data_IF_026321138509
#
_entry.id   IF_026321138509
#
_cell.length_a   1.000
_cell.length_b   1.000
_cell.length_c   1.000
_cell.angle_alpha   90.00
_cell.angle_beta   90.00
_cell.angle_gamma   90.00
#
_symmetry.space_group_name_H-M   'P 1'
#
loop_
_entity.id
_entity.type
_entity.pdbx_description
1 polymer ?
#
# COMPACT_ATOMS: atom_id res chain seq x y z
N UNK A 1 -9.76 17.01 30.27
CA UNK A 1 -9.54 15.78 29.17
C UNK A 1 -10.62 15.47 28.36
N UNK A 2 -11.24 15.79 27.31
CA UNK A 2 -11.91 15.12 26.71
C UNK A 2 -11.31 14.02 25.49
N UNK A 3 -11.49 13.17 25.76
CA UNK A 3 -11.24 12.08 24.39
C UNK A 3 -12.55 12.43 23.57
N UNK A 4 -12.57 12.76 22.52
CA UNK A 4 -13.31 12.83 21.47
C UNK A 4 -12.96 11.98 20.57
N UNK A 5 -13.87 10.82 20.40
CA UNK A 5 -13.78 9.60 19.63
C UNK A 5 -14.01 10.28 18.23
N UNK A 6 -13.16 9.51 17.05
CA UNK A 6 -13.97 9.70 15.57
C UNK A 6 -14.59 9.00 14.96
N UNK A 7 -16.12 9.76 15.07
CA UNK A 7 -17.25 9.57 14.90
C UNK A 7 -17.74 9.76 12.97
N UNK A 8 -17.43 8.84 12.71
CA UNK A 8 -17.82 8.70 11.21
C UNK A 8 -17.46 9.89 10.48
N UNK A 9 -17.49 9.34 8.88
CA UNK A 9 -18.20 9.95 7.80
C UNK A 9 -19.00 9.24 7.00
N UNK A 10 -20.08 8.92 7.55
CA UNK A 10 -21.12 8.40 6.78
C UNK A 10 -21.69 10.13 5.56
N UNK A 11 -21.46 9.64 4.39
CA UNK A 11 -22.31 10.81 3.89
C UNK A 11 -21.74 12.27 2.98
N UNK A 12 -21.23 12.71 2.90
CA UNK A 12 -21.61 13.86 1.90
C UNK A 12 -19.97 13.72 0.25
N UNK A 13 -20.32 13.69 -0.61
CA UNK A 13 -19.37 14.24 -1.17
C UNK A 13 -18.72 14.90 -2.14
N UNK A 14 -17.17 14.69 -1.75
CA UNK A 14 -16.76 15.63 -1.88
C UNK A 14 -14.63 14.53 -1.37
N UNK A 15 -14.31 14.57 -2.57
CA UNK A 15 -13.19 14.11 -2.58
C UNK A 15 -11.73 14.54 -1.32
N UNK A 16 -11.38 13.98 -0.60
CA UNK A 16 -10.73 14.67 0.53
C UNK A 16 -9.83 15.13 0.10
N UNK A 17 -9.06 16.31 -0.62
CA UNK A 17 -8.21 16.86 -1.28
C UNK A 17 -7.16 16.69 0.64
N UNK A 18 -6.76 15.76 0.32
CA UNK A 18 -5.66 15.47 1.69
C UNK A 18 -4.41 16.32 0.45
N UNK A 19 -4.11 17.24 1.13
CA UNK A 19 -3.04 18.42 0.58
C UNK A 19 -1.73 18.12 1.19
N UNK A 20 -0.78 17.24 0.75
CA UNK A 20 0.76 17.60 0.97
C UNK A 20 1.33 17.37 -0.70
N UNK A 21 0.78 17.62 -1.71
CA UNK A 21 1.88 17.29 -3.33
C UNK A 21 1.75 18.80 -4.12
N UNK A 22 1.92 19.67 -2.59
CA UNK A 22 1.55 21.53 -3.26
C UNK A 22 2.82 22.18 -3.65
N UNK A 23 4.24 21.43 -3.86
CA UNK A 23 5.28 21.86 -4.69
C UNK A 23 5.81 21.44 -6.21
N UNK A 24 5.18 19.91 -6.36
CA UNK A 24 5.93 19.10 -7.61
C UNK A 24 4.11 19.13 -8.48
N UNK A 25 3.42 19.19 -8.61
CA UNK A 25 1.97 19.39 -9.08
C UNK A 25 1.69 17.69 -9.56
N UNK A 26 2.09 16.57 -8.82
CA UNK A 26 2.28 15.40 -8.82
C UNK A 26 1.11 14.82 -8.24
N UNK A 27 0.02 13.92 -8.97
CA UNK A 27 -1.36 13.80 -7.78
C UNK A 27 -1.25 12.63 -7.28
N UNK A 28 -1.66 11.96 -6.07
CA UNK A 28 -1.74 10.79 -5.55
C UNK A 28 -2.41 9.97 -6.72
N UNK A 29 -1.74 8.60 -6.66
CA UNK A 29 -2.12 7.74 -7.52
C UNK A 29 -3.33 7.63 -7.04
N UNK A 30 -3.38 7.37 -5.55
CA UNK A 30 -4.70 6.87 -5.06
C UNK A 30 -5.85 7.97 -5.04
N UNK A 31 -5.84 9.45 -6.05
CA UNK A 31 -7.09 9.93 -6.48
C UNK A 31 -7.61 9.42 -7.52
N UNK A 32 -6.77 8.41 -8.19
CA UNK A 32 -7.58 8.03 -9.57
C UNK A 32 -8.65 7.08 -9.41
N UNK A 33 -8.62 6.34 -8.15
CA UNK A 33 -9.38 5.70 -7.72
C UNK A 33 -10.88 6.75 -7.02
N UNK A 34 -10.98 7.71 -6.94
CA UNK A 34 -11.70 8.68 -5.94
C UNK A 34 -13.38 8.06 -6.46
N UNK A 35 -13.90 7.85 -5.02
CA UNK A 35 -15.26 7.46 -5.14
C UNK A 35 -15.40 6.22 -4.60
N UNK A 36 -14.52 5.07 -4.81
CA UNK A 36 -14.93 3.97 -5.19
C UNK A 36 -14.14 2.52 -4.07
N UNK A 37 -14.42 3.56 -2.98
CA UNK A 37 -14.61 3.02 -1.22
C UNK A 37 -13.08 3.95 -0.59
N UNK A 38 -12.77 3.12 0.37
CA UNK A 38 -11.48 3.32 1.63
C UNK A 38 -10.39 2.80 1.07
N UNK A 39 -10.47 1.33 0.86
CA UNK A 39 -9.85 0.25 0.42
C UNK A 39 -9.08 0.57 -1.21
N UNK A 40 -7.51 0.58 -1.01
CA UNK A 40 -7.17 0.73 -2.30
C UNK A 40 -5.73 -0.34 -2.77
N UNK A 41 -5.80 -0.57 -3.26
CA UNK A 41 -4.36 -1.34 -3.87
C UNK A 41 -3.98 -1.37 -5.03
N UNK A 42 -2.41 -1.46 -5.51
CA UNK A 42 -2.14 -1.22 -6.55
C UNK A 42 -0.76 -2.52 -6.65
N UNK A 43 -0.69 -3.48 -7.61
CA UNK A 43 -0.07 -4.92 -7.35
C UNK A 43 0.60 -4.34 -8.42
N UNK A 44 2.23 -4.89 -8.46
CA UNK A 44 2.80 -5.07 -9.85
C UNK A 44 3.71 -6.63 -9.39
N UNK A 45 2.98 -7.30 -10.62
CA UNK A 45 3.91 -8.53 -10.79
C UNK A 45 4.92 -8.01 -11.99
N UNK A 46 5.68 -8.90 -11.76
CA UNK A 46 7.13 -9.31 -11.82
C UNK A 46 7.52 -10.38 -12.75
N UNK A 47 8.36 -10.79 -13.47
CA UNK A 47 8.91 -11.99 -13.87
C UNK A 47 9.30 -12.36 -12.48
N UNK A 48 9.22 -14.00 -12.33
CA UNK A 48 9.67 -13.97 -11.17
C UNK A 48 11.15 -14.64 -11.32
N UNK A 49 12.14 -14.31 -11.94
CA UNK A 49 13.44 -14.16 -12.39
C UNK A 49 14.03 -12.93 -11.53
N UNK A 50 12.88 -11.83 -11.33
CA UNK A 50 13.75 -10.58 -10.80
C UNK A 50 13.11 -10.19 -9.66
N UNK A 51 12.92 -11.79 -8.81
CA UNK A 51 11.90 -10.97 -7.27
C UNK A 51 13.48 -10.87 -6.15
N UNK A 52 14.40 -11.50 -6.53
CA UNK A 52 16.07 -11.51 -5.48
C UNK A 52 15.82 -9.93 -5.88
N UNK A 53 15.77 -9.12 -6.96
CA UNK A 53 15.99 -7.78 -8.15
C UNK A 53 15.39 -6.91 -6.88
N UNK A 54 13.84 -7.23 -7.18
CA UNK A 54 12.59 -6.73 -6.54
C UNK A 54 13.35 -6.27 -5.15
N UNK A 55 13.25 -7.28 -4.68
CA UNK A 55 13.54 -7.36 -2.48
C UNK A 55 14.76 -6.28 -2.90
N UNK A 56 15.63 -6.15 -3.62
CA UNK A 56 16.72 -5.71 -3.10
C UNK A 56 16.79 -4.32 -3.54
N UNK A 57 16.10 -3.60 -4.42
CA UNK A 57 15.43 -2.24 -4.40
C UNK A 57 14.74 -2.07 -3.62
N UNK A 58 13.69 -2.54 -3.16
CA UNK A 58 12.89 -2.51 -1.81
C UNK A 58 13.69 -2.00 -0.59
N UNK A 59 13.95 -3.15 -0.43
CA UNK A 59 15.30 -2.89 0.86
C UNK A 59 16.11 -1.90 0.81
N UNK A 60 16.55 -1.50 -0.04
CA UNK A 60 17.41 -0.20 -0.24
C UNK A 60 16.93 1.02 -0.21
N UNK A 61 15.25 1.38 -0.30
CA UNK A 61 14.60 2.54 0.11
C UNK A 61 14.77 3.05 1.46
N UNK A 62 14.70 4.14 1.64
CA UNK A 62 14.24 4.31 2.86
C UNK A 62 12.76 4.83 2.86
N UNK A 63 12.09 3.95 3.07
CA UNK A 63 10.74 4.01 3.40
C UNK A 63 9.73 4.77 5.03
N UNK A 64 9.89 6.11 4.81
CA UNK A 64 9.75 6.91 5.98
C UNK A 64 8.24 6.67 5.93
N UNK A 65 7.78 6.61 7.11
CA UNK A 65 6.36 6.42 7.87
C UNK A 65 6.04 5.30 7.93
N UNK A 66 6.90 3.88 7.58
CA UNK A 66 6.60 2.84 7.46
C UNK A 66 7.71 1.58 8.69
N UNK A 67 7.39 1.03 9.02
CA UNK A 67 8.72 -0.47 9.53
C UNK A 67 8.39 -1.34 9.01
N UNK A 68 9.72 -2.26 9.01
CA UNK A 68 9.71 -3.45 8.26
C UNK A 68 9.26 -4.18 9.44
N UNK A 69 8.71 -5.42 9.32
CA UNK A 69 7.93 -6.47 9.76
C UNK A 69 8.56 -7.98 9.00
N UNK A 70 9.31 -8.73 9.85
CA UNK A 70 9.55 -9.93 9.48
C UNK A 70 8.85 -10.82 9.78
N UNK A 71 7.81 -11.07 8.73
CA UNK A 71 6.47 -12.34 8.82
C UNK A 71 7.13 -13.75 8.46
N UNK A 72 8.77 -14.03 8.49
CA UNK A 72 8.91 -15.29 7.99
C UNK A 72 8.18 -16.52 9.18
N UNK A 73 7.73 -17.45 8.56
CA UNK A 73 7.27 -18.91 8.68
C UNK A 73 5.92 -18.48 9.55
N UNK A 74 5.31 -17.20 9.61
CA UNK A 74 3.94 -16.93 10.47
C UNK A 74 2.96 -16.72 9.36
N UNK A 75 1.96 -18.50 9.54
CA UNK A 75 0.66 -18.08 9.22
C UNK A 75 -0.24 -17.30 10.14
N UNK A 76 -1.06 -16.34 9.85
CA UNK A 76 -2.11 -15.50 10.53
C UNK A 76 -3.53 -14.79 9.93
N UNK A 77 -4.20 -14.54 10.57
CA UNK A 77 -5.43 -13.92 9.86
C UNK A 77 -5.02 -13.04 8.89
N UNK A 78 -3.76 -12.60 8.62
CA UNK A 78 -3.15 -11.65 7.70
C UNK A 78 -2.53 -11.91 6.39
N UNK A 79 -1.97 -13.61 7.12
CA UNK A 79 -1.04 -13.93 5.85
C UNK A 79 -1.50 -15.65 5.47
N UNK A 80 -1.96 -16.10 4.49
CA UNK A 80 -2.43 -17.48 4.25
C UNK A 80 -1.89 -18.49 3.01
N UNK A 81 0.16 -17.45 3.31
CA UNK A 81 0.73 -18.23 2.94
C UNK A 81 1.90 -18.81 3.56
N UNK A 82 2.54 -19.63 3.10
CA UNK A 82 4.34 -20.04 4.33
C UNK A 82 5.43 -19.47 3.17
N UNK A 83 5.57 -18.09 2.42
CA UNK A 83 6.07 -17.31 2.02
C UNK A 83 7.35 -16.72 3.02
N UNK A 84 8.48 -16.33 2.51
CA UNK A 84 9.26 -15.31 3.03
C UNK A 84 8.62 -14.03 2.34
N UNK A 85 8.29 -13.49 3.27
CA UNK A 85 7.66 -11.65 3.03
C UNK A 85 8.31 -10.92 3.20
N UNK A 86 8.70 -9.72 2.80
CA UNK A 86 8.96 -8.24 3.22
C UNK A 86 8.14 -7.52 3.64
N UNK A 87 8.00 -7.13 4.32
CA UNK A 87 6.82 -6.74 4.79
C UNK A 87 7.57 -5.36 5.12
N UNK A 88 6.75 -4.13 4.84
CA UNK A 88 6.74 -2.97 5.56
C UNK A 88 5.15 -2.22 6.00
N UNK A 89 4.69 -2.13 7.30
CA UNK A 89 3.58 -1.51 7.76
C UNK A 89 3.72 0.11 8.34
N UNK A 90 2.62 0.73 7.83
CA UNK A 90 2.61 2.37 8.48
C UNK A 90 3.15 2.42 10.28
N UNK A 91 3.90 3.07 10.21
CA UNK A 91 4.01 3.27 12.23
C UNK A 91 3.33 3.43 12.57
N UNK A 92 2.02 3.91 12.74
CA UNK A 92 0.81 3.67 13.41
C UNK A 92 0.11 2.32 13.79
N UNK A 93 0.22 1.63 12.72
CA UNK A 93 -0.22 0.50 12.98
C UNK A 93 0.86 -0.82 12.72
N UNK A 94 1.78 -0.69 12.75
CA UNK A 94 3.12 -1.37 13.07
C UNK A 94 2.85 -2.06 14.61
N UNK A 95 2.65 -1.60 15.36
CA UNK A 95 2.72 -2.10 16.97
C UNK A 95 1.35 -3.20 16.73
N UNK A 96 -0.14 -2.82 16.37
CA UNK A 96 -0.58 -3.83 16.65
C UNK A 96 -0.95 -5.00 15.36
N UNK A 97 -0.21 -4.69 13.99
CA UNK A 97 0.44 -5.64 13.08
C UNK A 97 0.92 -6.75 13.63
N UNK A 98 2.06 -6.26 14.43
CA UNK A 98 3.06 -7.34 15.02
C UNK A 98 2.60 -8.02 16.15
N UNK A 99 1.66 -7.39 17.32
CA UNK A 99 1.12 -8.34 18.13
C UNK A 99 -0.19 -9.18 17.51
N UNK A 100 -0.77 -8.89 16.35
CA UNK A 100 -1.92 -9.87 15.77
C UNK A 100 -1.23 -11.22 14.67
N UNK A 101 0.36 -10.76 14.60
CA UNK A 101 1.23 -12.07 13.52
C UNK A 101 1.81 -12.95 15.02
N UNK A 102 1.78 -12.19 16.36
CA UNK A 102 2.01 -13.10 17.56
C UNK A 102 0.99 -13.66 17.90
N UNK A 103 -0.44 -14.05 17.37
CA UNK A 103 -1.46 -13.86 18.13
C UNK A 103 -1.92 -13.45 19.56
N UNK A 104 -1.60 -12.13 19.57
CA UNK A 104 -1.78 -11.32 21.23
C UNK A 104 -3.01 -10.04 20.68
N UNK A 105 -2.89 -10.27 19.18
CA UNK A 105 -4.65 -9.25 19.07
C UNK A 105 -5.05 -9.66 18.22
N UNK A 106 -6.59 -9.77 18.49
CA UNK A 106 -7.33 -10.04 17.36
C UNK A 106 -8.09 -8.88 16.54
N UNK A 107 -8.36 -9.04 15.54
CA UNK A 107 -9.02 -7.64 14.74
C UNK A 107 -8.94 -8.01 13.31
N UNK A 108 -9.51 -6.83 12.67
CA UNK A 108 -9.81 -6.90 10.55
C UNK A 108 -8.60 -7.02 10.23
N UNK A 109 -8.14 -7.41 9.79
CA UNK A 109 -6.87 -7.57 8.79
C UNK A 109 -6.53 -6.09 7.63
N UNK A 110 -7.44 -6.14 7.16
CA UNK A 110 -7.90 -4.66 6.58
C UNK A 110 -7.90 -3.39 6.96
N UNK A 111 -7.04 -3.32 8.20
CA UNK A 111 -7.06 -1.74 9.14
C UNK A 111 -5.77 -1.57 8.61
N UNK A 112 -4.64 -1.63 8.24
CA UNK A 112 -3.55 -1.47 7.71
C UNK A 112 -2.88 -0.75 6.54
N UNK A 113 -2.16 0.32 6.51
CA UNK A 113 -1.03 0.49 5.12
C UNK A 113 0.20 -0.14 5.00
N UNK A 114 0.43 -1.06 3.93
CA UNK A 114 1.63 -1.90 3.74
C UNK A 114 1.82 -2.01 2.24
N UNK A 115 3.57 -1.93 2.51
CA UNK A 115 4.39 -2.77 1.37
C UNK A 115 4.61 -3.50 1.08
N UNK A 116 4.46 -4.48 0.35
CA UNK A 116 5.10 -6.19 0.74
C UNK A 116 5.28 -6.26 -0.38
N UNK A 117 6.38 -7.25 -0.31
CA UNK A 117 7.03 -8.00 -1.78
C UNK A 117 6.62 -9.43 -1.40
N UNK A 118 5.72 -10.06 -1.90
CA UNK A 118 4.82 -11.67 -1.42
C UNK A 118 5.79 -12.45 -2.87
N UNK A 119 6.49 -13.12 -2.66
CA UNK A 119 6.90 -13.54 -4.04
C UNK A 119 7.16 -12.85 -5.34
N UNK A 120 6.67 -12.69 -6.22
CA UNK A 120 7.16 -11.84 -7.33
C UNK A 120 5.82 -10.88 -7.68
N UNK A 121 5.08 -10.80 -6.53
CA UNK A 121 4.17 -9.37 -6.48
C UNK A 121 4.70 -8.45 -5.45
N UNK A 122 5.13 -7.20 -5.99
CA UNK A 122 5.23 -5.51 -5.29
C UNK A 122 3.50 -5.29 -4.89
N UNK A 123 3.25 -5.48 -4.05
CA UNK A 123 1.90 -4.96 -3.46
C UNK A 123 1.74 -3.73 -2.51
N UNK A 124 1.41 -2.41 -3.00
CA UNK A 124 0.75 -1.09 -1.99
C UNK A 124 -0.92 -1.31 -1.83
N UNK A 125 -1.05 -1.76 -0.41
CA UNK A 125 -2.40 -1.96 -0.18
C UNK A 125 -2.72 -0.43 1.13
N UNK A 126 -3.34 0.43 1.02
CA UNK A 126 -4.06 1.20 2.35
C UNK A 126 -5.16 0.51 2.49
N UNK A 127 -5.09 -0.42 3.46
CA UNK A 127 -6.96 -0.52 4.07
C UNK A 127 -7.58 0.49 4.84
N UNK A 128 -9.15 0.17 5.42
CA UNK A 128 -10.09 0.91 5.78
C UNK A 128 -8.99 1.25 7.62
N UNK A 129 -8.52 2.72 7.89
CA UNK A 129 -8.28 2.67 8.93
C UNK A 129 -6.60 2.74 9.10
N UNK A 130 -5.79 2.58 7.56
CA UNK A 130 -3.99 2.85 6.97
C UNK A 130 -3.90 3.94 6.85
N UNK A 131 -4.68 5.18 7.34
CA UNK A 131 -4.55 6.64 6.88
C UNK A 131 -3.49 6.98 8.06
N UNK A 132 -2.76 7.55 7.72
CA UNK A 132 -1.56 8.75 8.65
C UNK A 132 -1.80 9.57 9.21
N UNK A 133 -3.08 9.65 9.92
CA UNK A 133 -4.05 10.98 10.04
C UNK A 133 -2.80 12.03 10.32
N UNK A 134 -1.61 11.62 10.86
CA UNK A 134 -0.96 12.84 11.40
C UNK A 134 0.23 13.14 10.15
N UNK A 135 0.67 12.39 8.89
CA UNK A 135 1.36 13.30 7.77
C UNK A 135 0.79 12.19 6.84
N UNK A 136 -0.57 12.52 5.77
CA UNK A 136 -0.70 11.69 4.86
C UNK A 136 -0.08 12.22 3.70
N UNK A 137 1.00 13.17 3.50
CA UNK A 137 1.76 13.35 2.12
C UNK A 137 2.62 12.24 2.37
N UNK A 138 3.49 12.12 3.72
CA UNK A 138 4.57 11.23 3.79
C UNK A 138 4.65 9.85 3.51
N UNK A 139 3.35 9.11 3.79
CA UNK A 139 3.27 7.95 3.34
C UNK A 139 2.90 8.14 1.64
N UNK A 140 2.15 8.54 1.50
CA UNK A 140 2.08 8.61 -0.35
C UNK A 140 3.52 9.04 -1.16
N UNK A 141 4.39 10.17 -0.30
CA UNK A 141 5.45 10.20 -1.14
C UNK A 141 6.12 8.73 -1.36
N UNK A 142 6.33 7.99 0.38
CA UNK A 142 7.04 6.47 0.07
C UNK A 142 6.26 5.74 -1.09
N UNK A 143 4.99 5.38 -1.04
CA UNK A 143 4.32 4.58 -1.89
C UNK A 143 4.93 5.28 -3.57
N UNK A 144 5.16 6.24 -3.50
CA UNK A 144 5.48 6.99 -5.21
C UNK A 144 7.23 6.40 -5.60
N UNK A 145 7.49 7.34 -4.35
CA UNK A 145 8.89 6.30 -4.80
C UNK A 145 9.39 4.79 -4.64
N UNK A 146 8.96 4.04 -4.12
CA UNK A 146 8.90 2.93 -4.35
C UNK A 146 8.48 2.65 -6.02
N UNK A 147 7.13 2.81 -6.10
CA UNK A 147 6.79 2.60 -7.57
C UNK A 147 8.15 3.28 -8.67
N UNK A 148 7.95 4.31 -8.56
CA UNK A 148 9.75 4.95 -9.05
C UNK A 148 10.55 4.10 -8.81
N UNK A 149 10.83 3.64 -8.26
CA UNK A 149 11.94 2.65 -7.65
C UNK A 149 12.00 1.88 -8.71
N UNK A 150 11.12 0.76 -8.85
CA UNK A 150 10.59 0.07 -10.00
C UNK A 150 11.08 0.10 -11.04
N UNK A 151 10.19 0.92 -11.38
CA UNK A 151 9.92 1.65 -12.85
C UNK A 151 11.27 2.19 -13.43
N UNK A 152 12.27 2.78 -12.64
CA UNK A 152 13.59 3.28 -13.43
C UNK A 152 14.42 1.55 -13.48
N UNK A 153 14.29 0.70 -12.87
CA UNK A 153 15.36 -0.33 -12.38
C UNK A 153 14.96 -1.45 -13.88
N UNK A 154 16.32 -1.30 -14.47
CA UNK A 154 15.94 -2.22 -15.81
C UNK A 154 16.29 -3.68 -15.29
N UNK A 155 16.80 -4.25 -14.53
CA UNK A 155 16.79 -5.05 -14.01
C UNK A 155 15.27 -6.20 -13.82
N UNK A 156 14.22 -5.04 -13.85
CA UNK A 156 13.12 -5.76 -12.84
C UNK A 156 12.06 -5.44 -14.48
N UNK A 157 11.98 -6.79 -15.04
CA UNK A 157 10.65 -7.32 -16.15
C UNK A 157 9.14 -7.43 -15.10
N UNK A 158 8.49 -6.45 -15.42
CA UNK A 158 6.82 -5.90 -15.23
C UNK A 158 6.51 -6.90 -16.00
N UNK A 159 5.32 -7.74 -15.90
CA UNK A 159 4.64 -8.85 -15.96
C UNK A 159 2.88 -8.01 -16.47
N UNK A 160 2.79 -7.13 -15.52
CA UNK A 160 1.33 -7.04 -15.16
C UNK A 160 1.26 -5.63 -13.75
N UNK A 161 0.40 -4.96 -13.99
CA UNK A 161 -0.32 -4.08 -13.03
C UNK A 161 -1.02 -4.18 -12.71
N UNK A 162 -1.87 -3.84 -11.96
CA UNK A 162 -2.95 -3.75 -11.42
C UNK A 162 -3.79 -2.76 -10.52
N UNK A 163 -4.54 -1.63 -10.64
CA UNK A 163 -5.00 -1.16 -9.41
C UNK A 163 -6.64 -1.53 -9.18
N UNK A 164 -6.56 -1.51 -7.84
CA UNK A 164 -7.80 -1.47 -6.85
C UNK A 164 -8.84 -1.08 -6.38
N UNK A 165 -9.73 -0.88 -5.98
CA UNK A 165 -10.49 -0.10 -5.28
C UNK A 165 -12.05 -0.95 -4.23
N UNK A 166 -12.05 -0.72 -3.09
CA UNK A 166 -12.96 -1.24 -2.86
C UNK A 166 -13.30 -0.47 -0.90
N UNK A 167 -14.23 -1.68 -0.69
CA UNK A 167 -14.47 -1.38 0.67
C UNK A 167 -14.90 -1.09 1.81
N UNK A 168 -15.10 -1.00 2.83
CA UNK A 168 -16.57 -0.30 4.02
C UNK A 168 -18.03 -0.05 3.21
N UNK A 169 -18.22 -1.07 3.26
CA UNK A 169 -19.73 -1.02 2.00
C UNK A 169 -19.54 -0.50 0.57
N UNK A 170 -18.54 -0.40 0.10
CA UNK A 170 -18.11 -0.65 -1.86
C UNK A 170 -17.87 -1.73 -2.07
N UNK A 171 -18.47 -2.11 -3.14
CA UNK A 171 -18.20 -3.20 -4.17
C UNK A 171 -16.44 -3.15 -4.45
N UNK A 172 -15.92 -4.18 -4.18
CA UNK A 172 -14.83 -4.24 -5.01
C UNK A 172 -14.62 -4.19 -6.63
N UNK A 173 -13.37 -2.94 -6.86
CA UNK A 173 -13.67 -2.87 -8.05
C UNK A 173 -12.03 -2.81 -9.15
N UNK A 174 -11.84 -3.02 -10.35
CA UNK A 174 -10.66 -3.06 -11.19
C UNK A 174 -10.93 -1.22 -11.36
N UNK A 175 -9.41 -0.47 -11.14
CA UNK A 175 -9.89 0.71 -11.67
C UNK A 175 -9.04 1.03 -12.78
N UNK A 176 -7.59 0.59 -12.74
CA UNK A 176 -6.72 0.28 -13.81
C UNK A 176 -5.55 -0.64 -14.29
N UNK A 177 -5.41 -0.80 -14.86
CA UNK A 177 -4.35 -2.36 -15.23
C UNK A 177 -4.03 -2.42 -16.40
N UNK A 178 -2.45 -2.87 -16.57
CA UNK A 178 -1.64 -2.88 -17.51
C UNK A 178 -0.11 -3.69 -17.42
N UNK A 179 0.22 -3.90 -18.66
CA UNK A 179 1.43 -5.00 -18.72
C UNK A 179 2.67 -4.06 -19.25
N UNK A 180 2.50 -2.95 -18.96
CA UNK A 180 4.20 -2.55 -19.27
C UNK A 180 4.61 -1.41 -18.21
N UNK A 181 5.99 -1.13 -17.86
CA UNK A 181 6.14 -0.09 -17.31
C UNK A 181 5.50 1.80 -17.47
N UNK A 182 5.76 2.14 -18.70
CA UNK A 182 5.25 3.36 -19.39
C UNK A 182 3.61 3.29 -19.28
N UNK A 183 2.69 1.97 -18.86
CA UNK A 183 1.68 2.44 -18.76
C UNK A 183 0.83 2.37 -17.46
N UNK A 184 1.75 2.13 -16.28
CA UNK A 184 2.12 2.18 -15.24
C UNK A 184 2.30 3.67 -15.07
N UNK A 185 3.56 4.28 -15.01
CA UNK A 185 4.23 5.38 -15.21
C UNK A 185 3.12 6.78 -15.57
N UNK A 186 2.08 6.35 -16.74
CA UNK A 186 1.06 7.42 -17.58
C UNK A 186 -0.47 7.59 -16.00
N UNK A 187 -0.33 6.24 -15.70
CA UNK A 187 -1.18 6.47 -14.58
C UNK A 187 -0.88 6.57 -13.30
N UNK A 188 0.24 7.47 -12.94
CA UNK A 188 0.76 7.60 -11.43
C UNK A 188 0.78 8.95 -11.58
N UNK A 189 0.94 10.07 -13.29
CA UNK A 189 0.93 11.00 -13.30
C UNK A 189 -0.44 11.87 -13.65
#
# INVERSE_FOLDING_TARGET
MKKEGCVGLAGLGTALDLGYCGSMGCKPWYSQFGGRGPDWVIDLVVSPLCVGRLRQVVEGLSLDGFQRQDAQGRQGAIIDDQGDHLWFIDNHNAPTFAARLEGRAAGDGWVFHFIAVEGNVLRIERGHGGYDCDDPGLATTTEHQVLEAVLVETGIGLVRWAGYAGGDGHEAQDVASGHTKEQLRRFLT
#
